data_IF_509365981130
#
_entry.id   IF_509365981130
#
_cell.length_a   1.000
_cell.length_b   1.000
_cell.length_c   1.000
_cell.angle_alpha   90.00
_cell.angle_beta   90.00
_cell.angle_gamma   90.00
#
_symmetry.space_group_name_H-M   'P 1'
#
loop_
_entity.id
_entity.type
_entity.pdbx_description
1 polymer ?
#
# COMPACT_ATOMS: atom_id res chain seq x y z
N UNK A 1 -5.40 54.98 16.09
CA UNK A 1 -6.79 54.37 16.14
C UNK A 1 -7.64 55.55 15.79
N UNK A 2 -8.29 55.82 16.00
CA UNK A 2 -9.25 57.21 15.13
C UNK A 2 -8.93 57.02 13.84
N UNK A 3 -8.03 57.08 13.03
CA UNK A 3 -8.19 57.14 11.40
C UNK A 3 -8.32 55.73 11.01
N UNK A 4 -7.79 54.69 11.86
CA UNK A 4 -8.03 53.24 11.36
C UNK A 4 -9.92 52.75 12.01
N UNK A 5 -9.87 53.34 12.92
CA UNK A 5 -11.15 53.13 12.86
C UNK A 5 -12.25 53.67 11.81
N UNK A 6 -12.18 54.94 11.57
CA UNK A 6 -12.41 55.49 10.25
C UNK A 6 -12.47 55.04 8.90
N UNK A 7 -11.69 54.36 8.97
CA UNK A 7 -11.10 53.61 7.54
C UNK A 7 -11.98 52.32 7.74
N UNK A 8 -12.17 51.50 8.69
CA UNK A 8 -13.25 50.69 8.88
C UNK A 8 -14.61 50.66 8.46
N UNK A 9 -14.99 52.06 9.23
CA UNK A 9 -16.14 52.22 8.88
C UNK A 9 -16.48 52.52 7.28
N UNK A 10 -15.89 53.12 7.06
CA UNK A 10 -15.79 54.04 5.12
C UNK A 10 -15.95 52.74 4.64
N UNK A 11 -14.90 51.40 4.75
CA UNK A 11 -14.83 50.29 4.16
C UNK A 11 -16.29 49.45 4.50
N UNK A 12 -16.78 49.32 5.13
CA UNK A 12 -18.08 48.37 6.35
C UNK A 12 -18.99 49.64 4.71
N UNK A 13 -19.13 50.81 4.82
CA UNK A 13 -20.09 51.45 4.42
C UNK A 13 -20.23 50.92 2.65
N UNK A 14 -18.75 51.11 1.40
CA UNK A 14 -18.79 50.88 1.19
C UNK A 14 -19.25 49.27 0.17
N UNK A 15 -19.21 48.02 1.31
CA UNK A 15 -19.40 46.98 1.35
C UNK A 15 -21.24 46.50 1.31
N UNK A 16 -21.13 47.30 1.82
CA UNK A 16 -22.80 47.10 2.08
C UNK A 16 -23.41 48.05 1.61
N UNK A 17 -23.21 48.97 0.70
CA UNK A 17 -24.33 50.07 0.21
C UNK A 17 -25.00 49.50 -0.41
N UNK A 18 -25.91 48.17 -0.32
CA UNK A 18 -26.90 47.97 -1.23
C UNK A 18 -27.21 46.33 -0.76
N UNK A 19 -28.76 46.14 -1.07
CA UNK A 19 -28.85 45.19 -0.52
C UNK A 19 -28.13 43.76 -1.04
N UNK A 20 -27.78 43.83 -2.38
CA UNK A 20 -26.84 42.79 -2.83
C UNK A 20 -25.33 42.73 -2.41
N UNK A 21 -24.71 43.91 -2.22
CA UNK A 21 -23.99 44.05 -1.74
C UNK A 21 -23.79 43.92 -0.12
N UNK A 22 -24.72 43.69 0.70
CA UNK A 22 -25.23 43.42 2.12
C UNK A 22 -25.20 41.57 1.98
N UNK A 23 -25.19 41.24 0.99
CA UNK A 23 -25.29 39.68 0.57
C UNK A 23 -23.98 38.95 0.53
N UNK A 24 -23.42 40.17 -0.62
CA UNK A 24 -21.89 39.59 -0.98
C UNK A 24 -21.21 39.96 0.07
N UNK A 25 -21.36 40.67 1.09
CA UNK A 25 -20.57 40.83 2.42
C UNK A 25 -20.57 39.44 3.05
N UNK A 26 -21.96 38.94 3.79
CA UNK A 26 -22.34 37.89 4.44
C UNK A 26 -21.20 36.59 3.89
N UNK A 27 -21.24 36.87 2.07
CA UNK A 27 -20.83 35.63 1.74
C UNK A 27 -19.14 35.83 1.86
N UNK A 28 -18.83 36.97 1.87
CA UNK A 28 -17.31 37.58 2.35
C UNK A 28 -16.76 36.96 2.87
N UNK A 29 -17.61 37.28 4.33
CA UNK A 29 -17.41 36.93 5.67
C UNK A 29 -17.02 35.29 6.38
N UNK A 30 -18.38 34.70 5.31
CA UNK A 30 -18.16 33.21 5.52
C UNK A 30 -16.91 32.49 4.48
N UNK A 31 -16.78 32.84 3.39
CA UNK A 31 -15.32 32.11 2.92
C UNK A 31 -14.05 32.83 3.57
N UNK A 32 -14.11 33.39 4.72
CA UNK A 32 -12.97 34.12 5.44
C UNK A 32 -13.26 33.04 6.70
N UNK A 33 -14.49 32.11 7.57
CA UNK A 33 -14.56 31.37 8.15
C UNK A 33 -14.15 29.91 7.07
N UNK A 34 -14.36 29.72 6.51
CA UNK A 34 -13.77 28.52 6.08
C UNK A 34 -12.43 28.46 5.65
N UNK A 35 -11.95 29.51 5.07
CA UNK A 35 -10.37 29.45 4.96
C UNK A 35 -9.53 29.44 6.35
N UNK A 36 -10.16 29.97 7.69
CA UNK A 36 -9.25 29.75 8.49
C UNK A 36 -9.77 27.97 8.98
N UNK A 37 -10.78 27.71 8.96
CA UNK A 37 -10.84 26.18 8.80
C UNK A 37 -9.99 25.10 7.91
N UNK A 38 -10.10 25.86 6.73
CA UNK A 38 -8.92 25.18 5.78
C UNK A 38 -7.24 24.57 5.76
N UNK A 39 -7.05 26.10 6.78
CA UNK A 39 -5.53 26.21 6.77
C UNK A 39 -5.30 25.24 8.19
N UNK A 40 -6.10 25.07 9.37
CA UNK A 40 -6.33 24.32 10.47
C UNK A 40 -5.84 22.72 9.77
N UNK A 41 -6.66 22.93 9.09
CA UNK A 41 -6.83 21.01 8.34
C UNK A 41 -5.48 20.41 7.89
N UNK A 42 -5.05 22.15 6.99
CA UNK A 42 -3.54 21.56 5.78
C UNK A 42 -2.78 21.33 7.05
N UNK A 43 -2.77 22.04 7.87
CA UNK A 43 -1.97 21.96 9.17
C UNK A 43 -1.67 21.09 9.31
N UNK A 44 -2.70 20.34 10.44
CA UNK A 44 -3.10 18.98 10.56
C UNK A 44 -2.58 17.87 10.03
N UNK A 45 -2.59 17.92 8.48
CA UNK A 45 -2.75 17.34 7.35
C UNK A 45 -1.15 16.98 6.92
N UNK A 46 -0.36 18.49 6.87
CA UNK A 46 0.76 18.50 6.78
C UNK A 46 1.48 17.49 8.18
N UNK A 47 1.55 17.84 9.58
CA UNK A 47 2.07 17.28 11.20
C UNK A 47 1.41 15.54 10.27
N UNK A 48 0.68 14.71 9.82
CA UNK A 48 0.54 14.02 9.54
C UNK A 48 1.47 13.52 9.02
N UNK A 49 1.53 13.84 7.16
CA UNK A 49 2.51 13.75 6.61
C UNK A 49 4.12 13.74 7.14
N UNK A 50 4.45 14.95 8.29
CA UNK A 50 5.89 14.85 8.61
C UNK A 50 5.69 13.42 9.63
N UNK A 51 5.02 12.88 10.22
CA UNK A 51 4.83 11.47 11.48
C UNK A 51 5.75 10.44 10.19
N UNK A 52 4.79 10.25 9.39
CA UNK A 52 4.81 9.25 8.34
C UNK A 52 6.24 9.64 7.72
N UNK A 53 7.37 10.74 7.31
CA UNK A 53 8.13 10.39 6.43
C UNK A 53 9.32 10.24 7.41
N UNK A 54 8.46 10.77 8.84
CA UNK A 54 10.07 10.25 10.08
C UNK A 54 9.88 8.85 10.30
N UNK A 55 8.56 8.28 10.10
CA UNK A 55 8.13 6.92 9.86
C UNK A 55 9.07 5.81 9.31
N UNK A 56 9.17 6.70 8.12
CA UNK A 56 10.09 5.83 7.05
C UNK A 56 11.31 6.13 6.73
N UNK A 57 11.82 6.71 7.31
CA UNK A 57 12.69 7.23 7.65
C UNK A 57 13.88 6.59 9.14
N UNK A 58 13.00 6.31 9.89
CA UNK A 58 13.50 5.45 11.32
C UNK A 58 13.64 4.09 10.36
N UNK A 59 12.63 3.53 9.45
CA UNK A 59 12.33 1.89 9.20
C UNK A 59 13.83 1.79 8.05
N UNK A 60 13.93 2.96 7.11
CA UNK A 60 14.94 3.01 6.27
C UNK A 60 16.75 2.85 6.75
N UNK A 61 16.34 3.47 8.08
CA UNK A 61 17.90 3.64 9.34
C UNK A 61 17.91 2.18 9.78
N UNK A 62 16.95 1.76 10.23
CA UNK A 62 16.71 0.53 10.77
C UNK A 62 17.51 -0.54 9.73
N UNK A 63 16.94 -0.78 8.98
CA UNK A 63 17.14 -1.78 7.74
C UNK A 63 18.43 -1.97 7.21
N UNK A 64 19.12 -0.68 6.95
CA UNK A 64 20.48 -0.02 6.63
C UNK A 64 21.31 -0.53 7.74
N UNK A 65 21.33 -0.23 8.92
CA UNK A 65 22.30 -0.79 9.86
C UNK A 65 21.94 -2.01 10.17
N UNK A 66 20.97 -2.68 10.27
CA UNK A 66 20.97 -4.16 10.06
C UNK A 66 21.71 -4.88 9.02
N UNK A 67 21.76 -4.67 7.86
CA UNK A 67 22.40 -5.00 6.88
C UNK A 67 24.04 -4.93 6.87
N UNK A 68 24.26 -4.05 7.52
CA UNK A 68 25.30 -3.46 8.01
C UNK A 68 25.95 -4.61 9.37
N UNK A 69 25.02 -5.56 9.88
CA UNK A 69 25.03 -6.37 10.98
C UNK A 69 25.64 -5.63 12.22
N UNK A 70 24.91 -4.66 12.18
CA UNK A 70 24.53 -3.59 13.48
C UNK A 70 23.12 -3.58 14.01
N UNK A 71 22.97 -5.00 15.20
CA UNK A 71 21.80 -5.16 15.72
C UNK A 71 21.16 -3.57 15.78
N UNK A 72 19.92 -2.95 16.29
CA UNK A 72 19.35 -1.82 16.46
C UNK A 72 17.64 -2.86 17.00
N UNK A 73 17.37 -2.59 18.17
CA UNK A 73 16.42 -3.08 18.85
C UNK A 73 15.11 -2.38 17.83
N UNK A 74 14.31 -3.42 17.66
CA UNK A 74 13.19 -3.08 16.68
C UNK A 74 12.26 -2.23 17.41
N UNK A 75 11.78 -1.27 16.76
CA UNK A 75 10.56 -0.63 16.61
C UNK A 75 9.45 -0.86 17.06
N UNK A 76 8.64 -0.84 18.44
CA UNK A 76 7.64 -1.72 18.23
C UNK A 76 6.66 -1.49 17.38
N UNK A 77 5.65 -2.23 16.81
CA UNK A 77 4.83 -2.36 15.70
C UNK A 77 3.36 -1.26 16.44
N UNK A 78 3.76 -0.01 16.05
CA UNK A 78 2.33 0.78 16.38
C UNK A 78 0.97 0.01 15.61
N UNK A 79 -0.23 0.21 16.08
CA UNK A 79 -1.31 0.09 15.59
C UNK A 79 -1.76 1.32 14.66
N UNK A 80 -1.68 1.32 13.17
CA UNK A 80 -2.00 2.79 12.40
C UNK A 80 -3.18 2.41 12.12
N UNK A 81 -3.93 1.73 12.50
CA UNK A 81 -5.62 1.73 11.97
C UNK A 81 -6.48 2.80 12.57
N UNK A 82 -6.10 3.18 13.88
CA UNK A 82 -6.35 4.98 13.94
C UNK A 82 -5.92 5.98 13.36
N UNK A 83 -4.76 5.70 13.65
CA UNK A 83 -3.90 6.79 12.49
C UNK A 83 -4.33 7.25 11.05
N UNK A 84 -4.41 5.94 10.53
CA UNK A 84 -5.09 6.35 9.10
C UNK A 84 -6.25 6.56 9.31
N UNK A 85 -7.70 5.84 9.79
CA UNK A 85 -8.55 6.63 10.08
C UNK A 85 -9.19 8.13 10.12
N UNK A 86 -7.87 8.57 10.98
CA UNK A 86 -7.51 10.04 11.14
C UNK A 86 -7.29 10.85 10.12
N UNK A 87 -6.18 10.47 9.24
CA UNK A 87 -6.04 11.04 8.21
C UNK A 87 -6.68 11.11 7.19
N UNK A 88 -7.57 10.21 6.92
CA UNK A 88 -8.71 9.72 5.71
C UNK A 88 -9.77 10.89 6.44
N UNK A 89 -10.13 11.34 7.70
CA UNK A 89 -11.12 11.87 8.12
C UNK A 89 -10.61 13.64 8.11
N UNK A 90 -9.50 14.11 7.88
CA UNK A 90 -8.70 15.36 8.22
C UNK A 90 -8.82 15.15 6.30
N UNK A 91 -8.37 14.25 5.21
CA UNK A 91 -8.49 14.68 4.01
C UNK A 91 -9.60 14.77 3.12
N UNK A 92 -11.01 13.60 3.94
CA UNK A 92 -12.41 14.09 3.58
C UNK A 92 -13.01 15.57 4.33
N UNK A 93 -12.11 15.96 5.22
CA UNK A 93 -13.25 17.20 5.44
C UNK A 93 -12.41 18.22 4.84
N UNK A 94 -11.27 17.99 4.24
CA UNK A 94 -10.48 19.19 3.77
C UNK A 94 -11.25 19.67 2.36
N UNK A 95 -11.20 18.18 1.99
CA UNK A 95 -12.08 18.27 0.41
C UNK A 95 -13.25 18.71 0.65
N UNK A 96 -14.45 18.60 1.95
CA UNK A 96 -15.77 18.96 2.09
C UNK A 96 -15.43 20.98 2.19
N UNK A 97 -14.63 21.25 3.01
CA UNK A 97 -14.29 22.63 2.97
C UNK A 97 -13.91 23.06 2.02
N UNK A 98 -12.95 22.84 1.02
CA UNK A 98 -12.62 23.43 0.21
C UNK A 98 -13.94 23.86 -1.32
N UNK A 99 -14.55 22.12 -1.16
CA UNK A 99 -16.05 22.43 -2.07
C UNK A 99 -17.03 23.26 -1.30
N UNK A 100 -17.26 23.61 -0.15
CA UNK A 100 -18.27 24.73 0.14
C UNK A 100 -17.17 25.65 -0.20
N UNK A 101 -16.23 26.02 0.32
CA UNK A 101 -15.44 28.05 -0.18
C UNK A 101 -15.54 27.70 -1.84
N UNK A 102 -15.32 26.81 -2.89
CA UNK A 102 -15.39 27.07 -4.06
C UNK A 102 -16.98 27.61 -4.36
N UNK A 103 -18.09 26.61 -3.65
CA UNK A 103 -19.32 27.27 -4.10
C UNK A 103 -19.75 28.54 -3.59
N UNK A 104 -19.06 28.84 -2.28
CA UNK A 104 -19.56 30.37 -1.95
C UNK A 104 -18.50 31.29 -2.18
N UNK A 105 -17.71 31.49 -2.89
CA UNK A 105 -16.74 31.94 -4.31
C UNK A 105 -17.86 32.01 -5.18
N UNK A 106 -18.48 31.15 -5.86
CA UNK A 106 -19.20 30.94 -7.57
C UNK A 106 -20.14 31.71 -6.90
N UNK A 107 -20.87 31.80 -5.78
CA UNK A 107 -21.97 32.66 -5.13
C UNK A 107 -21.64 34.18 -5.29
N UNK A 108 -21.09 34.33 -4.93
CA UNK A 108 -19.94 35.73 -4.54
C UNK A 108 -20.13 36.16 -5.68
N UNK A 109 -19.62 35.48 -6.68
CA UNK A 109 -18.96 36.39 -8.49
C UNK A 109 -20.97 35.87 -8.75
N UNK A 110 -21.22 35.43 -8.88
CA UNK A 110 -22.68 35.09 -9.19
C UNK A 110 -23.65 36.63 -9.16
N UNK A 111 -23.41 37.20 -7.79
CA UNK A 111 -24.43 38.10 -6.90
C UNK A 111 -23.57 39.60 -7.43
N UNK A 112 -22.27 39.26 -7.80
CA UNK A 112 -21.25 40.93 -8.43
C UNK A 112 -22.38 40.68 -9.53
N UNK A 113 -22.04 39.77 -10.54
CA UNK A 113 -22.13 39.85 -11.88
C UNK A 113 -23.78 40.20 -12.05
N UNK A 114 -25.49 39.56 -11.23
CA UNK A 114 -26.37 40.15 -10.93
C UNK A 114 -26.31 41.98 -10.87
N UNK A 115 -25.54 42.79 -9.59
CA UNK A 115 -25.46 43.74 -9.79
C UNK A 115 -25.18 44.57 -10.77
N UNK A 116 -23.87 44.03 -11.34
CA UNK A 116 -23.50 45.09 -12.54
C UNK A 116 -25.02 44.74 -13.24
N UNK A 117 -25.55 43.86 -13.70
CA UNK A 117 -26.68 43.21 -14.71
C UNK A 117 -27.87 44.46 -14.66
N UNK A 118 -28.12 44.35 -12.87
CA UNK A 118 -29.38 45.62 -12.46
C UNK A 118 -28.92 47.11 -12.77
N UNK A 119 -27.63 47.15 -13.24
CA UNK A 119 -27.35 48.75 -13.65
C UNK A 119 -26.33 49.42 -12.98
N UNK A 120 -25.42 48.56 -11.85
CA UNK A 120 -24.58 49.31 -10.67
C UNK A 120 -23.11 49.61 -11.83
N UNK A 121 -22.79 50.64 -11.82
CA UNK A 121 -21.36 50.82 -12.26
C UNK A 121 -20.23 50.14 -11.92
N UNK A 122 -19.33 49.33 -12.93
CA UNK A 122 -18.51 48.76 -12.29
C UNK A 122 -17.29 49.07 -12.11
N UNK A 123 -17.26 50.64 -11.89
CA UNK A 123 -16.31 51.56 -11.66
C UNK A 123 -16.14 52.14 -10.49
N UNK A 124 -17.90 51.78 -9.81
CA UNK A 124 -17.98 52.23 -8.77
C UNK A 124 -17.01 51.42 -6.86
N UNK A 125 -17.44 52.35 -6.22
CA UNK A 125 -16.31 52.17 -5.20
C UNK A 125 -16.62 50.73 -4.64
N UNK A 126 -17.83 49.90 -4.61
CA UNK A 126 -18.60 48.84 -4.16
C UNK A 126 -18.38 47.91 -4.83
N UNK A 127 -18.54 48.03 -6.81
CA UNK A 127 -17.77 46.87 -7.27
C UNK A 127 -16.70 46.81 -7.39
N UNK A 128 -15.48 47.72 -7.31
CA UNK A 128 -14.14 47.62 -7.63
C UNK A 128 -13.70 46.83 -5.98
N UNK A 129 -14.45 47.09 -4.91
CA UNK A 129 -13.95 46.50 -4.02
C UNK A 129 -14.41 44.51 -4.16
N UNK A 130 -15.29 44.31 -4.95
CA UNK A 130 -15.88 43.25 -4.94
C UNK A 130 -15.16 42.32 -6.19
N UNK A 131 -14.75 42.90 -7.02
CA UNK A 131 -13.91 42.60 -7.66
C UNK A 131 -12.56 42.17 -7.07
N UNK A 132 -11.73 42.79 -6.82
CA UNK A 132 -10.42 42.54 -6.28
C UNK A 132 -10.55 41.74 -5.26
N UNK A 133 -12.07 41.71 -4.19
CA UNK A 133 -12.18 40.50 -3.53
C UNK A 133 -12.56 39.47 -3.93
N UNK A 134 -13.13 39.03 -5.00
CA UNK A 134 -13.41 37.53 -5.44
C UNK A 134 -12.25 37.04 -6.16
N UNK A 135 -11.20 38.23 -6.70
CA UNK A 135 -9.70 37.92 -7.46
C UNK A 135 -9.24 37.42 -6.74
N UNK A 136 -9.27 37.98 -5.11
CA UNK A 136 -7.99 37.20 -4.56
C UNK A 136 -8.81 36.05 -3.54
N UNK A 137 -9.74 35.97 -3.07
CA UNK A 137 -10.24 34.65 -2.66
C UNK A 137 -10.22 33.95 -3.81
N UNK A 138 -10.33 33.21 -5.15
CA UNK A 138 -9.97 32.60 -6.17
C UNK A 138 -8.60 32.34 -6.03
N UNK A 139 -7.36 33.14 -5.81
CA UNK A 139 -6.30 33.02 -6.06
C UNK A 139 -5.72 32.17 -4.74
N UNK A 140 -6.11 32.50 -3.14
CA UNK A 140 -6.08 31.92 -2.33
C UNK A 140 -6.42 30.52 -2.24
N UNK A 141 -7.51 29.92 -2.90
CA UNK A 141 -8.26 29.13 -2.75
C UNK A 141 -7.60 28.06 -3.83
N UNK A 142 -6.85 28.62 -5.16
CA UNK A 142 -5.82 27.85 -5.77
C UNK A 142 -4.89 27.35 -5.04
N UNK A 143 -4.00 28.11 -4.31
CA UNK A 143 -3.22 28.06 -3.31
C UNK A 143 -3.53 26.69 -2.53
N UNK A 144 -4.49 26.99 -1.81
CA UNK A 144 -4.81 26.29 -0.84
C UNK A 144 -5.04 24.67 -1.36
N UNK A 145 -5.63 24.29 -3.02
CA UNK A 145 -5.86 23.69 -3.45
C UNK A 145 -4.55 22.97 -3.72
N UNK A 146 -3.25 23.60 -4.08
CA UNK A 146 -2.12 23.20 -4.72
C UNK A 146 -1.42 22.60 -3.26
N UNK A 147 -1.49 23.05 -2.17
CA UNK A 147 -0.80 22.77 -1.05
C UNK A 147 -1.30 21.30 -0.89
N UNK A 148 -2.88 21.09 -0.61
CA UNK A 148 -3.79 19.66 -0.49
C UNK A 148 -3.29 18.87 -1.48
N UNK A 149 -2.99 18.99 -3.04
CA UNK A 149 -2.67 18.27 -3.59
C UNK A 149 -1.00 17.66 -3.98
N UNK A 150 -0.46 19.17 -3.30
CA UNK A 150 0.99 18.45 -2.98
C UNK A 150 0.81 17.75 -1.52
N UNK A 151 0.35 17.49 -0.45
CA UNK A 151 0.71 17.15 0.54
C UNK A 151 -0.24 15.07 0.28
N UNK A 152 -1.05 15.08 -0.19
CA UNK A 152 -1.86 13.87 -0.30
C UNK A 152 -0.62 12.96 -1.75
N UNK A 153 -0.64 13.72 -2.40
CA UNK A 153 0.58 13.09 -3.57
C UNK A 153 2.01 12.68 -2.46
N UNK A 154 2.46 13.19 -1.93
CA UNK A 154 3.92 13.30 -0.85
C UNK A 154 3.47 11.62 -0.06
N UNK A 155 2.12 11.63 0.50
CA UNK A 155 1.67 10.89 1.98
C UNK A 155 1.28 9.27 0.60
N UNK A 156 1.02 9.45 -0.58
CA UNK A 156 1.13 7.87 -1.08
C UNK A 156 2.35 8.00 -1.52
N UNK A 157 3.44 8.71 -1.80
CA UNK A 157 4.73 8.30 -2.51
C UNK A 157 4.76 7.90 -0.65
N UNK A 158 4.96 8.11 0.16
CA UNK A 158 5.45 7.87 1.50
C UNK A 158 5.06 6.43 1.92
N UNK A 159 3.76 6.09 1.43
CA UNK A 159 2.38 5.06 2.13
C UNK A 159 4.06 3.95 1.22
N UNK A 160 3.82 4.16 0.09
CA UNK A 160 4.33 3.08 -0.88
C UNK A 160 6.05 2.78 -0.63
N UNK A 161 6.54 3.66 -0.15
CA UNK A 161 7.74 3.67 0.21
C UNK A 161 8.67 2.40 1.65
N UNK A 162 7.07 3.22 2.46
CA UNK A 162 6.72 2.42 3.48
C UNK A 162 6.42 0.99 3.49
N UNK A 163 5.86 0.67 2.73
CA UNK A 163 5.17 -1.26 1.95
C UNK A 163 6.77 -1.58 1.64
N UNK A 164 7.27 -0.89 0.97
CA UNK A 164 8.59 -1.69 0.53
C UNK A 164 10.00 -1.95 1.46
N UNK A 165 10.08 -1.18 2.32
CA UNK A 165 10.82 -1.04 3.61
C UNK A 165 10.01 -2.37 4.34
N UNK A 166 9.05 -2.57 4.86
CA UNK A 166 8.45 -3.33 5.63
C UNK A 166 8.69 -4.46 4.70
N UNK A 167 8.50 -4.87 3.62
CA UNK A 167 8.89 -6.17 3.02
C UNK A 167 10.07 -6.23 3.03
N UNK A 168 11.13 -5.27 2.55
CA UNK A 168 12.69 -5.59 3.04
C UNK A 168 12.87 -6.28 4.29
N UNK A 169 12.50 -5.66 5.56
CA UNK A 169 12.62 -6.33 6.90
C UNK A 169 11.48 -7.52 7.01
N UNK A 170 10.77 -7.73 6.54
CA UNK A 170 10.51 -9.06 6.47
C UNK A 170 10.92 -10.55 5.37
N UNK A 171 11.06 -10.53 4.42
CA UNK A 171 12.31 -10.91 3.76
C UNK A 171 13.47 -11.43 4.45
N UNK A 172 14.04 -10.07 5.12
CA UNK A 172 15.28 -10.06 6.05
C UNK A 172 15.27 -11.57 6.68
N UNK A 173 13.95 -10.99 8.21
CA UNK A 173 13.75 -11.88 8.76
C UNK A 173 13.73 -12.74 9.12
N UNK A 174 13.08 -13.46 7.71
CA UNK A 174 12.85 -14.92 6.97
C UNK A 174 14.24 -16.11 6.51
N UNK A 175 14.73 -14.44 6.13
CA UNK A 175 16.63 -15.27 5.79
C UNK A 175 17.40 -15.45 6.92
N UNK A 176 17.35 -14.62 8.59
CA UNK A 176 18.00 -14.53 9.41
C UNK A 176 18.07 -16.09 10.22
N UNK A 177 16.48 -16.54 9.96
CA UNK A 177 15.75 -17.55 10.91
C UNK A 177 15.77 -18.79 9.49
N UNK A 178 16.50 -18.68 8.91
CA UNK A 178 16.49 -20.11 7.46
C UNK A 178 17.27 -21.18 8.04
N UNK A 179 18.23 -20.97 8.86
CA UNK A 179 18.36 -22.49 9.71
C UNK A 179 17.76 -22.77 10.51
N UNK A 180 16.92 -22.02 11.35
CA UNK A 180 15.61 -22.68 12.79
C UNK A 180 14.30 -22.90 11.89
N UNK A 181 14.28 -22.29 10.51
CA UNK A 181 12.97 -22.39 10.09
C UNK A 181 13.42 -23.98 8.67
N UNK A 182 14.44 -24.43 8.55
CA UNK A 182 15.14 -25.86 8.03
C UNK A 182 15.10 -26.39 8.47
N UNK A 183 15.11 -26.31 10.06
CA UNK A 183 15.49 -27.57 10.63
C UNK A 183 14.11 -27.80 11.53
N UNK A 184 13.46 -26.64 11.59
CA UNK A 184 11.57 -27.50 11.66
C UNK A 184 10.83 -28.01 10.84
N UNK A 185 11.24 -27.28 9.88
CA UNK A 185 10.77 -27.83 8.26
C UNK A 185 11.10 -29.78 8.39
N UNK A 186 12.59 -29.76 8.15
CA UNK A 186 12.94 -31.35 8.51
C UNK A 186 12.39 -32.12 8.98
N UNK A 187 12.31 -31.23 10.57
CA UNK A 187 11.89 -32.16 11.65
C UNK A 187 10.13 -33.09 11.31
N UNK A 188 9.40 -31.93 11.17
CA UNK A 188 7.86 -32.06 10.19
C UNK A 188 7.77 -32.98 9.27
N UNK A 189 8.76 -32.79 8.17
CA UNK A 189 9.22 -33.97 7.12
C UNK A 189 9.02 -35.27 7.31
N UNK A 190 10.17 -35.61 8.57
CA UNK A 190 10.69 -37.00 9.20
C UNK A 190 9.23 -37.54 9.64
N UNK A 191 8.62 -36.65 10.58
CA UNK A 191 7.90 -37.22 11.24
C UNK A 191 6.22 -37.61 10.07
N UNK A 192 6.07 -36.74 9.19
CA UNK A 192 5.09 -37.01 8.16
C UNK A 192 6.12 -38.29 7.44
N UNK A 193 6.62 -38.57 7.06
CA UNK A 193 7.58 -39.89 6.31
C UNK A 193 7.48 -41.12 6.95
N UNK A 194 7.93 -40.62 8.77
CA UNK A 194 7.10 -42.03 9.33
C UNK A 194 5.86 -42.51 10.41
N UNK A 195 5.20 -41.33 10.14
CA UNK A 195 3.73 -41.91 11.12
C UNK A 195 2.65 -41.67 9.81
N UNK A 196 2.72 -41.52 8.70
CA UNK A 196 1.75 -41.64 7.83
C UNK A 196 1.66 -43.27 7.15
N UNK A 197 0.41 -43.73 7.57
CA UNK A 197 0.50 -45.20 6.81
C UNK A 197 -0.11 -45.03 5.87
N UNK A 198 0.14 -46.17 4.68
CA UNK A 198 -0.32 -46.31 3.30
C UNK A 198 -2.10 -45.92 3.53
N UNK A 199 -2.23 -45.53 2.16
CA UNK A 199 -4.03 -45.60 2.33
C UNK A 199 -4.52 -46.79 1.76
N UNK A 200 -5.52 -47.21 2.44
CA UNK A 200 -6.12 -48.74 2.38
C UNK A 200 -7.04 -48.07 0.61
N UNK A 201 -7.34 -47.02 0.23
CA UNK A 201 -7.78 -47.01 -0.53
C UNK A 201 -6.88 -45.91 -1.31
N UNK A 202 -6.88 -46.13 -2.61
CA UNK A 202 -6.23 -45.17 -3.77
C UNK A 202 -6.73 -44.13 -4.07
N UNK A 203 -5.54 -43.09 -3.63
CA UNK A 203 -6.15 -41.32 -4.24
C UNK A 203 -6.19 -41.24 -5.54
N UNK A 204 -7.05 -40.24 -5.63
CA UNK A 204 -7.37 -39.91 -6.36
C UNK A 204 -6.75 -38.36 -6.79
N UNK A 205 -6.33 -37.80 -8.09
CA UNK A 205 -6.19 -36.35 -8.37
C UNK A 205 -6.76 -35.28 -7.25
N UNK A 206 -8.53 -35.50 -7.37
CA UNK A 206 -8.92 -34.12 -6.72
C UNK A 206 -9.12 -34.65 -4.90
N UNK A 207 -8.46 -35.93 -4.54
CA UNK A 207 -8.02 -35.52 -3.08
C UNK A 207 -6.72 -34.54 -3.06
N UNK A 208 -6.04 -33.89 -3.69
CA UNK A 208 -4.42 -33.82 -4.02
C UNK A 208 -4.75 -31.71 -4.03
N UNK A 209 -4.48 -31.12 -3.14
CA UNK A 209 -4.25 -29.78 -3.41
C UNK A 209 -2.72 -29.18 -4.14
N UNK A 210 -2.68 -29.21 -4.99
CA UNK A 210 -1.60 -28.59 -5.72
C UNK A 210 -0.85 -27.31 -5.38
N UNK A 211 -1.51 -26.48 -4.76
CA UNK A 211 -1.49 -25.33 -4.62
C UNK A 211 -1.13 -24.13 -5.97
N UNK A 212 -0.35 -23.57 -6.29
CA UNK A 212 0.09 -22.54 -7.17
C UNK A 212 0.57 -22.98 -8.27
N UNK A 213 -0.28 -23.42 -9.61
CA UNK A 213 -0.05 -23.93 -11.02
C UNK A 213 1.22 -23.32 -11.64
N UNK A 214 2.05 -24.12 -12.07
CA UNK A 214 3.56 -23.42 -12.12
C UNK A 214 3.01 -23.59 -13.68
N UNK A 215 4.21 -22.70 -14.34
CA UNK A 215 4.21 -21.93 -15.75
C UNK A 215 4.47 -24.09 -16.39
N UNK A 216 4.01 -24.17 -17.65
CA UNK A 216 4.42 -25.25 -18.63
C UNK A 216 6.06 -25.00 -19.08
N UNK A 217 7.00 -23.67 -18.69
CA UNK A 217 8.06 -23.36 -18.95
C UNK A 217 9.15 -23.46 -17.59
N UNK A 218 10.19 -24.25 -17.97
CA UNK A 218 11.55 -24.37 -16.74
C UNK A 218 11.25 -22.72 -15.99
N UNK A 219 11.17 -22.96 -14.52
CA UNK A 219 10.97 -21.29 -13.92
C UNK A 219 12.68 -21.20 -13.55
N UNK A 220 13.18 -20.34 -12.94
CA UNK A 220 14.66 -20.22 -12.61
C UNK A 220 14.18 -19.56 -10.95
N UNK A 221 14.74 -20.71 -10.15
CA UNK A 221 14.98 -19.85 -9.04
C UNK A 221 16.30 -19.45 -8.37
N UNK A 222 16.86 -18.46 -8.15
CA UNK A 222 17.99 -18.07 -7.45
C UNK A 222 18.84 -18.02 -6.39
N UNK A 223 19.86 -18.45 -5.66
CA UNK A 223 20.13 -18.47 -4.21
C UNK A 223 19.14 -18.93 -3.54
N UNK A 224 18.49 -19.87 -3.45
CA UNK A 224 17.76 -20.60 -2.41
C UNK A 224 18.36 -21.68 -1.59
N UNK A 225 18.47 -21.29 -0.18
CA UNK A 225 19.39 -22.01 0.50
C UNK A 225 19.07 -23.00 0.68
N UNK A 226 20.23 -24.31 1.04
CA UNK A 226 20.11 -25.36 2.07
C UNK A 226 19.42 -26.53 0.85
N UNK A 227 19.98 -26.10 -0.46
CA UNK A 227 19.27 -26.68 -1.48
C UNK A 227 20.48 -26.46 -2.72
N UNK A 228 20.93 -28.16 -3.53
CA UNK A 228 21.91 -27.63 -4.44
C UNK A 228 20.96 -27.19 -5.69
N UNK A 229 22.34 -26.83 -6.74
CA UNK A 229 22.08 -26.33 -8.27
C UNK A 229 21.26 -27.72 -8.45
N UNK A 230 20.63 -27.49 -9.40
CA UNK A 230 20.10 -28.72 -10.27
C UNK A 230 18.36 -28.49 -11.16
N UNK A 231 17.98 -29.24 -11.55
CA UNK A 231 16.77 -29.40 -12.22
C UNK A 231 15.60 -30.19 -11.15
N UNK A 232 14.92 -29.45 -10.65
CA UNK A 232 13.82 -30.72 -9.92
C UNK A 232 12.53 -30.75 -10.36
N UNK A 233 11.86 -31.60 -9.81
CA UNK A 233 10.73 -32.24 -10.75
C UNK A 233 9.57 -31.63 -9.25
N UNK A 234 9.36 -31.20 -9.37
CA UNK A 234 7.86 -30.24 -8.68
C UNK A 234 6.36 -30.83 -8.89
N UNK A 235 6.14 -30.80 -7.87
CA UNK A 235 4.45 -31.75 -7.92
C UNK A 235 3.78 -30.74 -7.06
N UNK A 236 4.18 -29.91 -6.26
CA UNK A 236 3.11 -28.83 -5.66
C UNK A 236 3.93 -27.47 -5.37
N UNK A 237 3.34 -26.35 -4.81
CA UNK A 237 3.83 -25.63 -4.56
C UNK A 237 3.04 -24.78 -3.40
N UNK A 238 3.64 -24.35 -2.83
CA UNK A 238 2.34 -24.24 -0.81
C UNK A 238 3.39 -22.72 -0.79
N UNK A 239 2.12 -21.67 -0.39
CA UNK A 239 3.08 -20.59 0.47
C UNK A 239 2.53 -20.97 2.26
N UNK A 240 1.68 -22.22 2.64
CA UNK A 240 1.43 -21.93 3.82
C UNK A 240 2.06 -23.70 4.27
N UNK A 241 2.60 -23.69 6.04
CA UNK A 241 2.70 -25.07 5.95
C UNK A 241 1.53 -25.85 6.47
N UNK A 242 0.53 -25.50 6.70
CA UNK A 242 -0.67 -26.84 6.87
C UNK A 242 -1.03 -27.45 5.46
N UNK A 243 -1.26 -26.29 4.35
CA UNK A 243 -1.27 -27.05 2.85
C UNK A 243 -0.22 -28.01 2.88
N UNK A 244 1.09 -27.09 2.70
CA UNK A 244 2.35 -27.95 2.69
C UNK A 244 2.06 -29.14 3.03
N UNK A 245 2.44 -29.24 4.13
CA UNK A 245 2.30 -30.75 5.13
C UNK A 245 0.93 -32.03 4.95
N UNK A 246 -0.36 -31.15 4.57
CA UNK A 246 -1.20 -31.76 4.03
C UNK A 246 -1.28 -32.93 2.62
N UNK A 247 -0.50 -32.41 2.00
CA UNK A 247 0.18 -32.73 0.33
C UNK A 247 1.05 -33.76 0.63
N UNK A 248 2.17 -33.31 1.48
CA UNK A 248 3.36 -35.00 1.94
C UNK A 248 2.57 -35.79 2.66
N UNK A 249 1.27 -35.49 3.53
CA UNK A 249 0.66 -36.90 3.89
C UNK A 249 0.14 -37.80 2.95
N UNK A 250 -0.68 -37.11 1.46
CA UNK A 250 -0.75 -37.58 0.86
C UNK A 250 -0.17 -38.15 -0.11
N UNK A 251 0.98 -38.06 -0.43
CA UNK A 251 2.09 -38.25 -1.09
C UNK A 251 2.81 -39.18 -0.07
N UNK A 252 2.85 -39.24 0.50
CA UNK A 252 3.49 -40.45 1.27
C UNK A 252 2.21 -41.26 1.68
N UNK A 253 1.29 -41.35 1.92
CA UNK A 253 0.03 -42.18 2.02
C UNK A 253 -0.09 -43.15 0.84
N UNK A 254 0.49 -42.37 -0.22
CA UNK A 254 0.38 -42.63 -1.94
C UNK A 254 1.44 -43.93 -2.11
N UNK A 255 2.27 -43.96 -1.08
CA UNK A 255 3.46 -44.81 -1.16
C UNK A 255 4.76 -44.18 -1.32
N UNK A 256 4.60 -42.84 -1.61
CA UNK A 256 5.88 -42.45 -2.18
C UNK A 256 6.55 -41.44 -0.85
N UNK A 257 7.46 -42.28 -0.46
CA UNK A 257 7.96 -41.81 0.87
C UNK A 257 9.56 -40.67 0.64
N UNK A 258 9.89 -41.05 -0.83
CA UNK A 258 10.80 -40.43 -1.08
C UNK A 258 10.70 -39.00 -1.75
N UNK A 259 10.24 -38.52 -1.09
CA UNK A 259 9.10 -37.09 -1.22
C UNK A 259 10.55 -35.89 -0.16
N UNK A 260 10.66 -34.85 -0.96
CA UNK A 260 11.12 -33.45 -0.11
C UNK A 260 10.40 -32.17 -0.42
N UNK A 261 11.13 -31.22 0.29
CA UNK A 261 10.81 -30.12 -0.16
C UNK A 261 11.73 -29.05 -0.20
N UNK A 262 11.96 -27.59 -1.00
CA UNK A 262 12.75 -26.54 -0.52
C UNK A 262 11.94 -25.32 -0.31
N UNK A 263 12.29 -24.69 0.99
CA UNK A 263 11.79 -23.00 0.83
C UNK A 263 12.44 -21.98 -0.15
N UNK A 264 11.53 -21.45 -1.10
CA UNK A 264 13.03 -19.64 -1.57
C UNK A 264 12.15 -18.88 -1.04
N UNK A 265 12.97 -18.37 -0.26
CA UNK A 265 12.63 -16.81 0.76
C UNK A 265 11.89 -15.63 0.01
N UNK A 266 12.67 -15.85 -1.19
CA UNK A 266 12.04 -14.60 -2.27
C UNK A 266 10.74 -14.71 -2.34
N UNK A 267 10.11 -15.91 -2.75
CA UNK A 267 8.61 -16.18 -3.38
C UNK A 267 7.68 -16.52 -2.19
N UNK A 268 8.91 -16.61 -0.33
CA UNK A 268 7.97 -17.16 0.16
C UNK A 268 7.10 -18.78 0.10
N UNK A 269 7.67 -19.35 -0.92
CA UNK A 269 6.72 -20.36 -1.50
C UNK A 269 7.74 -21.80 -1.24
N UNK A 270 7.37 -23.20 -0.86
CA UNK A 270 7.43 -24.10 -0.55
C UNK A 270 7.41 -25.03 -1.47
N UNK A 271 8.49 -25.39 -2.37
CA UNK A 271 8.46 -26.13 -3.80
C UNK A 271 8.46 -27.82 -2.90
N UNK A 272 7.82 -28.62 -3.74
CA UNK A 272 7.56 -29.93 -3.04
C UNK A 272 8.13 -30.61 -4.12
N UNK A 273 9.43 -31.73 -4.33
CA UNK A 273 9.71 -32.60 -5.38
C UNK A 273 9.85 -34.34 -4.45
N UNK A 274 10.30 -34.84 -5.36
CA UNK A 274 10.89 -36.23 -5.06
C UNK A 274 12.28 -36.66 -6.11
N UNK A 275 11.88 -36.04 -7.05
CA UNK A 275 13.53 -36.36 -8.34
C UNK A 275 14.37 -34.91 -8.63
N UNK A 276 15.48 -34.65 -8.81
CA UNK A 276 16.26 -33.82 -8.57
C UNK A 276 17.22 -34.59 -10.29
N UNK A 277 17.67 -33.45 -11.05
CA UNK A 277 18.33 -33.74 -12.16
C UNK A 277 19.89 -33.07 -12.16
N UNK A 278 20.88 -33.10 -12.40
CA UNK A 278 21.86 -32.30 -12.81
C UNK A 278 21.49 -31.45 -14.48
N UNK A 279 21.00 -31.72 -15.39
CA UNK A 279 21.12 -31.41 -16.55
C UNK A 279 19.40 -31.42 -17.48
N UNK A 280 19.52 -30.80 -18.06
CA UNK A 280 17.50 -30.57 -18.14
C UNK A 280 17.15 -31.23 -19.05
N UNK A 281 17.95 -32.18 -20.43
CA UNK A 281 17.69 -33.09 -20.96
C UNK A 281 16.98 -34.18 -19.93
N UNK A 282 17.74 -34.46 -19.13
CA UNK A 282 17.03 -35.74 -18.02
C UNK A 282 15.65 -35.23 -17.46
N UNK A 283 15.60 -34.27 -16.92
CA UNK A 283 14.06 -33.46 -16.36
C UNK A 283 13.62 -33.75 -16.98
N UNK A 284 13.48 -32.84 -18.29
CA UNK A 284 12.59 -33.27 -19.33
C UNK A 284 12.20 -34.50 -19.76
N UNK A 285 12.96 -35.25 -20.15
CA UNK A 285 12.81 -36.87 -20.53
C UNK A 285 12.08 -37.70 -19.01
N UNK A 286 12.14 -36.96 -18.18
CA UNK A 286 11.52 -37.25 -16.29
C UNK A 286 9.92 -36.65 -16.59
N UNK A 287 10.01 -35.80 -17.09
CA UNK A 287 8.35 -34.87 -17.18
C UNK A 287 7.83 -35.85 -18.40
N UNK A 288 8.53 -35.76 -19.56
CA UNK A 288 7.46 -36.16 -20.87
C UNK A 288 6.98 -37.89 -20.10
N UNK A 289 7.77 -38.86 -19.53
CA UNK A 289 8.14 -40.16 -18.57
C UNK A 289 6.84 -40.13 -17.21
N UNK A 290 6.50 -39.11 -16.86
CA UNK A 290 5.98 -38.91 -15.24
C UNK A 290 4.96 -39.81 -14.79
N UNK A 291 4.25 -41.08 -16.37
CA UNK A 291 3.24 -41.53 -15.15
C UNK A 291 2.05 -41.25 -15.10
N UNK A 292 0.99 -41.76 -14.96
CA UNK A 292 0.20 -41.68 -14.15
C UNK A 292 -0.52 -41.56 -12.49
N UNK A 293 0.57 -41.14 -11.92
CA UNK A 293 0.29 -41.22 -10.43
C UNK A 293 -0.45 -39.69 -10.04
N UNK A 294 -1.44 -39.68 -9.16
CA UNK A 294 -2.18 -38.87 -8.99
C UNK A 294 -1.28 -37.40 -8.64
N UNK A 295 -0.81 -37.33 -8.16
CA UNK A 295 0.40 -36.66 -7.37
C UNK A 295 1.20 -36.01 -8.17
N UNK A 296 1.60 -36.58 -9.97
CA UNK A 296 2.40 -36.18 -10.84
C UNK A 296 1.35 -35.18 -12.00
N UNK A 297 -0.09 -34.74 -11.88
CA UNK A 297 -1.21 -34.59 -12.52
C UNK A 297 -0.21 -32.87 -12.61
N UNK A 298 -0.30 -31.97 -11.86
CA UNK A 298 0.14 -30.64 -11.98
C UNK A 298 2.06 -30.49 -11.75
N UNK A 299 3.00 -31.96 -12.43
CA UNK A 299 4.05 -31.78 -12.31
C UNK A 299 4.99 -30.81 -13.00
N UNK A 300 6.03 -30.02 -13.10
CA UNK A 300 6.61 -28.88 -13.52
C UNK A 300 8.33 -29.40 -12.97
N UNK A 301 9.24 -28.61 -13.70
CA UNK A 301 10.66 -28.51 -13.72
C UNK A 301 11.02 -27.30 -13.10
N UNK A 302 11.44 -27.10 -11.76
CA UNK A 302 12.12 -25.58 -11.75
C UNK A 302 13.49 -25.91 -11.47
N UNK A 303 14.52 -25.10 -12.16
CA UNK A 303 15.65 -25.05 -12.15
C UNK A 303 16.39 -24.14 -10.85
N UNK A 304 17.08 -24.74 -10.03
CA UNK A 304 17.68 -23.76 -9.04
C UNK A 304 19.59 -23.80 -9.60
N UNK A 305 19.77 -22.43 -9.39
CA UNK A 305 21.28 -22.09 -9.71
C UNK A 305 21.54 -20.50 -8.28
N UNK A 306 22.57 -20.39 -8.34
CA UNK A 306 23.43 -19.28 -7.72
C UNK A 306 23.04 -18.26 -8.38
#
# INVERSE_FOLDING_TARGET
RMAAEQAAQANQEIAQKDDLAKSMYALTEETKEDKAKQEELLIRLNEVLIIKEKDLKDLKEENDLSEQGIYMEPKPFKSITAENRAMEAIKSELEATINKRNQTISELENLYNQRIKKGSNRNDATSQYYLETIQNLKAEQVESERMRASIVSTLETVKVATEVERKRRIKRALYDNEKDRFNKDMAALERIKQNTPLSPVPLSVEDFNFGEEQSGNVQILKGVQNVDNGYYMIIAVHENINDRDAFLEKVVASGQSDVNFFFDVNSSKYYIYYQKFDYVEEAMRALDSKGNKPYNEKMSVVKIED
#
